data_IF_180643202808
#
_entry.id   IF_180643202808
#
_cell.length_a   1.000
_cell.length_b   1.000
_cell.length_c   1.000
_cell.angle_alpha   90.00
_cell.angle_beta   90.00
_cell.angle_gamma   90.00
#
_symmetry.space_group_name_H-M   'P 1'
#
loop_
_entity.id
_entity.type
_entity.pdbx_description
1 polymer ?
#
# COMPACT_ATOMS: atom_id res chain seq x y z
N UNK A 1 -39.87 4.90 -3.57
CA UNK A 1 -38.62 3.53 -3.47
C UNK A 1 -37.69 3.57 -2.56
N UNK A 2 -37.59 3.14 -2.17
CA UNK A 2 -36.51 3.04 -0.71
C UNK A 2 -35.13 2.60 -2.04
N UNK A 3 -33.68 3.57 -2.02
CA UNK A 3 -32.83 3.33 -2.48
C UNK A 3 -31.92 1.87 -2.64
N UNK A 4 -31.76 1.52 -3.86
CA UNK A 4 -31.35 0.17 -4.37
C UNK A 4 -29.91 0.41 -3.32
N UNK A 5 -29.51 -0.88 -3.07
CA UNK A 5 -28.23 -1.32 -2.32
C UNK A 5 -26.73 -0.68 -3.70
N UNK A 6 -26.79 -1.45 -4.53
CA UNK A 6 -25.72 -0.70 -5.72
C UNK A 6 -25.62 0.74 -5.52
N UNK A 7 -26.70 1.92 -5.89
CA UNK A 7 -27.09 3.00 -5.48
C UNK A 7 -26.12 3.40 -4.30
N UNK A 8 -26.86 3.18 -3.20
CA UNK A 8 -26.25 3.42 -2.12
C UNK A 8 -24.62 2.88 -1.92
N UNK A 9 -23.94 1.76 -2.21
CA UNK A 9 -22.78 1.57 -2.17
C UNK A 9 -21.93 2.78 -3.20
N UNK A 10 -22.55 2.47 -4.22
CA UNK A 10 -21.64 3.66 -4.99
C UNK A 10 -22.13 5.43 -4.85
N UNK A 11 -22.73 5.78 -4.07
CA UNK A 11 -22.69 7.08 -3.29
C UNK A 11 -21.76 7.29 -2.38
N UNK A 12 -21.56 6.51 -1.51
CA UNK A 12 -20.84 6.12 -0.36
C UNK A 12 -18.98 6.36 -1.49
N UNK A 13 -18.64 5.14 -2.22
CA UNK A 13 -17.74 5.30 -3.10
C UNK A 13 -17.39 6.74 -3.55
N UNK A 14 -18.53 7.68 -4.20
CA UNK A 14 -18.28 9.19 -4.24
C UNK A 14 -17.74 10.19 -3.46
N UNK A 15 -18.59 9.88 -2.25
CA UNK A 15 -18.19 10.39 -1.21
C UNK A 15 -16.81 10.45 -0.45
N UNK A 16 -16.56 9.13 -0.13
CA UNK A 16 -14.81 8.94 -0.25
C UNK A 16 -13.98 9.79 -0.92
N UNK A 17 -14.24 9.61 -2.24
CA UNK A 17 -13.59 10.57 -3.21
C UNK A 17 -13.24 12.02 -2.97
N UNK A 18 -14.49 12.35 -2.65
CA UNK A 18 -14.52 13.86 -2.24
C UNK A 18 -13.93 13.92 -0.76
N UNK A 19 -13.73 13.11 -0.19
CA UNK A 19 -13.36 13.62 1.76
C UNK A 19 -11.73 13.20 1.30
N UNK A 20 -11.18 12.89 0.28
CA UNK A 20 -9.99 12.02 0.49
C UNK A 20 -8.55 13.47 0.11
N UNK A 21 -7.95 13.38 1.07
CA UNK A 21 -7.00 14.04 1.55
C UNK A 21 -6.32 13.96 0.19
N UNK A 22 -6.06 14.55 -0.91
CA UNK A 22 -5.39 14.93 -2.27
C UNK A 22 -3.77 15.17 -1.70
N UNK A 23 -3.63 15.97 -0.95
CA UNK A 23 -2.42 16.75 -0.58
C UNK A 23 -1.36 15.19 0.26
N UNK A 24 -2.18 14.60 0.87
CA UNK A 24 -1.40 13.31 1.49
C UNK A 24 -0.97 12.28 0.48
N UNK A 25 -1.91 12.19 -1.02
CA UNK A 25 -1.48 11.31 -2.22
C UNK A 25 -0.19 12.17 -3.06
N UNK A 26 -0.33 13.18 -2.70
CA UNK A 26 1.08 13.83 -3.66
C UNK A 26 1.95 13.69 -2.10
N UNK A 27 2.64 13.74 -1.27
CA UNK A 27 3.27 13.46 -0.19
C UNK A 27 3.82 12.16 -0.54
N UNK A 28 2.88 11.13 -0.55
CA UNK A 28 3.39 9.62 -0.68
C UNK A 28 4.33 9.97 -2.18
N UNK A 29 3.56 10.29 -3.12
CA UNK A 29 4.74 10.23 -4.69
C UNK A 29 5.80 10.94 -4.41
N UNK A 30 5.79 11.66 -3.85
CA UNK A 30 6.99 12.86 -3.38
C UNK A 30 8.10 12.19 -2.95
N UNK A 31 7.66 11.43 -1.81
CA UNK A 31 8.29 10.17 -0.81
C UNK A 31 9.04 8.96 -1.75
N UNK A 32 8.31 8.49 -2.48
CA UNK A 32 8.41 7.44 -3.31
C UNK A 32 9.16 7.55 -3.94
N UNK A 33 9.03 8.92 -5.38
CA UNK A 33 10.27 9.44 -5.95
C UNK A 33 11.27 9.47 -5.43
N UNK A 34 11.84 10.03 -3.93
CA UNK A 34 12.36 10.08 -3.37
C UNK A 34 13.49 8.89 -2.69
N UNK A 35 12.79 8.10 -2.60
CA UNK A 35 13.42 6.56 -2.83
C UNK A 35 13.57 5.65 -3.80
N UNK A 36 13.14 6.00 -4.98
CA UNK A 36 13.87 5.58 -6.50
C UNK A 36 14.76 6.40 -6.86
N UNK A 37 15.31 7.39 -6.34
CA UNK A 37 16.34 8.83 -6.47
C UNK A 37 17.24 8.17 -5.93
N UNK A 38 17.05 7.85 -5.14
CA UNK A 38 18.10 7.52 -3.89
C UNK A 38 18.51 5.64 -4.16
N UNK A 39 18.33 4.95 -5.39
CA UNK A 39 18.46 3.83 -5.54
C UNK A 39 17.82 2.72 -4.96
N UNK A 40 16.73 2.93 -4.20
CA UNK A 40 16.19 2.28 -3.46
C UNK A 40 15.12 1.22 -4.21
N UNK A 41 14.56 0.50 -2.80
CA UNK A 41 13.56 -0.73 -3.49
C UNK A 41 11.96 -0.57 -2.64
N UNK A 42 10.90 -0.94 -3.45
CA UNK A 42 9.60 -1.17 -2.47
C UNK A 42 9.45 -2.17 -2.22
N UNK A 43 8.90 -2.57 -0.92
CA UNK A 43 8.69 -3.65 -0.50
C UNK A 43 6.57 -3.33 0.04
N UNK A 44 5.92 -3.90 -0.53
CA UNK A 44 4.74 -3.88 -0.32
C UNK A 44 4.19 -5.16 0.53
N UNK A 45 3.74 -4.27 1.07
CA UNK A 45 3.46 -5.49 2.52
C UNK A 45 1.72 -5.12 3.12
N UNK A 46 0.97 -6.26 2.94
CA UNK A 46 -0.65 -6.12 3.37
C UNK A 46 -1.12 -8.06 3.75
N UNK A 47 -2.01 -7.55 3.81
CA UNK A 47 -2.81 -8.79 5.00
C UNK A 47 -4.39 -9.21 3.95
N UNK A 48 -4.81 -10.51 3.47
CA UNK A 48 -6.03 -10.75 2.79
C UNK A 48 -5.98 -9.78 1.71
N UNK A 49 -7.17 -9.12 1.52
CA UNK A 49 -7.38 -8.51 0.16
C UNK A 49 -6.14 -7.57 -0.15
N UNK A 50 -5.91 -7.10 1.12
CA UNK A 50 -4.37 -5.65 0.74
C UNK A 50 -3.06 -6.36 0.74
N UNK A 51 -3.08 -7.70 0.59
CA UNK A 51 -2.03 -8.55 -0.10
C UNK A 51 -2.53 -8.74 -1.17
N UNK A 52 -3.12 -9.13 -1.81
CA UNK A 52 -3.80 -9.47 -3.26
C UNK A 52 -3.69 -7.79 -3.54
N UNK A 53 -3.76 -7.10 -3.26
CA UNK A 53 -3.47 -5.18 -3.75
C UNK A 53 -2.09 -5.16 -3.78
N UNK A 54 -1.49 -5.40 -2.60
CA UNK A 54 0.09 -5.45 -2.59
C UNK A 54 0.96 -5.90 -3.80
N UNK A 55 0.22 -7.25 -4.28
CA UNK A 55 0.93 -8.04 -5.14
C UNK A 55 0.66 -7.56 -6.81
N UNK A 56 -0.76 -6.88 -7.01
CA UNK A 56 -0.72 -6.21 -8.15
C UNK A 56 -0.31 -4.59 -8.09
N UNK A 57 0.22 -4.46 -7.07
CA UNK A 57 0.62 -2.91 -6.87
C UNK A 57 2.37 -2.87 -7.42
N UNK A 58 3.31 -4.14 -7.26
CA UNK A 58 4.18 -4.90 -7.55
C UNK A 58 4.41 -4.34 -8.76
N UNK A 59 3.51 -5.23 -9.48
CA UNK A 59 3.50 -5.28 -11.20
C UNK A 59 3.77 -3.89 -11.54
N UNK A 60 2.96 -3.38 -11.24
CA UNK A 60 2.94 -1.82 -11.81
C UNK A 60 3.78 -0.72 -11.48
N UNK A 61 4.14 -0.95 -10.29
CA UNK A 61 5.51 -0.38 -10.21
C UNK A 61 6.46 -0.35 -10.15
N UNK A 62 6.71 -1.86 -11.19
CA UNK A 62 7.78 -2.15 -11.60
C UNK A 62 7.72 -1.74 -13.27
N UNK A 63 7.03 -1.93 -14.07
CA UNK A 63 6.14 -1.51 -14.83
C UNK A 63 6.37 -0.42 -15.54
N UNK A 64 5.49 0.62 -14.99
CA UNK A 64 5.10 1.49 -15.17
C UNK A 64 5.78 3.21 -14.80
N UNK A 65 6.32 2.78 -13.43
CA UNK A 65 7.11 3.52 -12.40
C UNK A 65 8.54 3.25 -12.41
N UNK A 66 9.18 2.17 -13.08
CA UNK A 66 10.25 2.13 -12.96
C UNK A 66 11.05 1.49 -11.47
N UNK A 67 10.36 0.90 -10.82
CA UNK A 67 11.09 0.69 -9.21
C UNK A 67 11.35 -0.90 -9.44
N UNK A 68 12.48 -1.16 -8.61
CA UNK A 68 12.48 -2.34 -7.91
C UNK A 68 12.01 -2.68 -6.58
N UNK A 69 10.48 -3.54 -7.22
CA UNK A 69 9.61 -3.69 -5.86
C UNK A 69 9.19 -5.06 -6.15
N UNK A 70 8.67 -5.32 -4.57
CA UNK A 70 9.24 -6.71 -4.02
C UNK A 70 7.19 -6.83 -2.96
N UNK A 71 6.64 -8.40 -3.43
CA UNK A 71 5.36 -8.63 -2.07
C UNK A 71 5.98 -9.71 -1.45
N UNK A 72 6.10 -10.01 -0.01
CA UNK A 72 6.51 -10.88 1.13
C UNK A 72 5.76 -12.36 0.11
N UNK A 73 4.42 -12.01 0.20
CA UNK A 73 3.18 -13.06 -0.13
C UNK A 73 3.24 -13.22 -1.02
N UNK A 74 3.95 -12.92 -1.72
CA UNK A 74 4.37 -13.32 -3.48
C UNK A 74 5.00 -15.43 -3.31
N UNK A 75 5.71 -15.19 -2.69
CA UNK A 75 6.43 -16.74 -2.01
C UNK A 75 5.54 -17.54 -0.79
N UNK A 76 4.79 -18.16 -1.29
CA UNK A 76 3.89 -18.73 -0.51
C UNK A 76 4.85 -19.89 -0.02
N UNK A 77 5.76 -20.74 -0.08
CA UNK A 77 7.26 -21.21 0.35
C UNK A 77 7.52 -20.46 1.69
N UNK A 78 8.09 -19.42 1.50
CA UNK A 78 9.03 -18.50 2.62
C UNK A 78 7.49 -18.19 3.82
N UNK A 79 6.72 -17.57 2.81
CA UNK A 79 5.30 -17.01 3.74
C UNK A 79 4.88 -18.25 4.86
N UNK A 80 5.15 -19.32 4.46
CA UNK A 80 4.22 -20.79 5.02
C UNK A 80 5.41 -20.73 6.26
N UNK A 81 6.16 -21.09 5.98
CA UNK A 81 7.68 -22.07 6.87
C UNK A 81 7.92 -20.47 7.63
N UNK A 82 8.03 -19.25 7.63
CA UNK A 82 8.03 -18.52 8.60
C UNK A 82 7.12 -18.24 9.44
N UNK A 83 5.22 -18.23 9.30
CA UNK A 83 4.17 -18.56 9.90
C UNK A 83 4.35 -19.96 10.80
N UNK A 84 4.84 -20.72 9.94
CA UNK A 84 5.20 -22.38 11.04
C UNK A 84 6.26 -21.87 12.08
N UNK A 85 7.42 -21.59 11.65
CA UNK A 85 8.57 -21.74 12.81
C UNK A 85 9.11 -20.38 13.14
N UNK A 86 8.06 -19.56 13.51
CA UNK A 86 8.99 -18.28 13.79
C UNK A 86 7.49 -17.64 14.01
N UNK A 87 6.40 -17.73 13.80
CA UNK A 87 5.49 -17.05 13.89
C UNK A 87 4.49 -15.79 13.09
N UNK A 88 3.31 -15.87 13.46
CA UNK A 88 2.87 -14.72 12.01
C UNK A 88 3.44 -13.85 12.53
N UNK A 89 3.72 -13.25 13.86
CA UNK A 89 4.12 -12.00 14.19
C UNK A 89 5.08 -10.92 13.11
N UNK A 90 6.29 -11.87 13.03
CA UNK A 90 7.64 -11.83 12.36
C UNK A 90 7.59 -11.89 10.97
N UNK A 91 7.00 -12.60 10.51
CA UNK A 91 6.95 -13.06 8.89
C UNK A 91 7.84 -11.85 7.88
N UNK A 92 7.09 -10.40 8.64
CA UNK A 92 7.27 -9.72 7.62
C UNK A 92 8.67 -9.01 8.13
N UNK A 93 8.56 -8.89 8.74
CA UNK A 93 10.28 -7.97 9.33
C UNK A 93 11.30 -9.10 9.21
N UNK A 94 11.01 -10.59 9.88
CA UNK A 94 12.48 -11.87 8.53
C UNK A 94 12.14 -11.84 7.65
N UNK A 95 11.23 -11.66 6.61
CA UNK A 95 11.26 -11.36 5.39
C UNK A 95 12.31 -10.40 4.58
N UNK A 96 11.97 -8.94 5.17
CA UNK A 96 12.61 -8.10 5.08
C UNK A 96 14.20 -8.18 5.65
N UNK A 97 14.52 -8.46 6.64
CA UNK A 97 15.91 -8.70 7.22
C UNK A 97 16.62 -9.97 5.81
N UNK A 98 16.42 -10.95 5.63
CA UNK A 98 16.44 -11.76 4.34
C UNK A 98 17.27 -10.85 3.06
N UNK A 99 15.82 -10.33 2.80
CA UNK A 99 15.68 -9.08 1.72
C UNK A 99 16.55 -8.30 2.14
N UNK A 100 17.52 -8.08 3.32
CA UNK A 100 19.00 -7.36 3.46
C UNK A 100 18.16 -5.54 3.35
N UNK A 101 17.28 -5.10 3.97
CA UNK A 101 16.49 -3.86 4.03
C UNK A 101 17.33 -2.86 4.40
N UNK A 102 17.31 -1.59 3.50
CA UNK A 102 18.50 -0.75 3.70
C UNK A 102 18.02 1.24 4.04
N UNK A 103 18.33 1.75 4.52
CA UNK A 103 17.59 2.77 4.44
C UNK A 103 17.50 4.37 3.12
N UNK A 104 17.89 3.16 2.06
CA UNK A 104 17.50 3.65 0.93
C UNK A 104 16.07 3.05 0.61
N UNK A 105 15.58 2.35 1.12
CA UNK A 105 14.53 1.61 0.82
C UNK A 105 12.98 1.81 1.05
N UNK A 106 12.02 1.36 0.63
CA UNK A 106 10.64 2.56 1.19
C UNK A 106 9.81 1.03 1.52
N UNK A 107 9.21 1.10 2.54
CA UNK A 107 8.14 -0.06 2.55
C UNK A 107 6.81 1.28 2.08
N UNK A 108 5.96 0.28 1.76
CA UNK A 108 4.48 0.74 1.18
C UNK A 108 3.13 -0.38 2.12
N UNK A 109 2.66 0.17 2.90
CA UNK A 109 1.35 -0.74 3.62
C UNK A 109 0.30 -0.11 3.05
N UNK A 110 -0.19 -1.45 2.78
CA UNK A 110 -1.82 -1.44 2.28
C UNK A 110 -2.35 -2.21 3.69
N UNK A 111 -3.41 -1.36 4.19
CA UNK A 111 -4.24 -2.03 5.29
C UNK A 111 -5.25 -1.14 5.48
N UNK A 112 -6.69 -2.32 6.51
CA UNK A 112 -8.08 -1.61 6.37
C UNK A 112 -7.74 -1.31 7.93
N UNK A 113 -6.98 -1.63 8.80
CA UNK A 113 -6.72 -1.20 10.35
C UNK A 113 -5.48 -0.41 10.36
N UNK A 114 -4.23 -0.33 9.25
CA UNK A 114 -2.89 0.18 9.54
C UNK A 114 -2.13 -0.61 10.67
N UNK A 115 -2.79 -1.74 11.30
CA UNK A 115 -1.99 -2.29 12.51
C UNK A 115 -2.27 -1.23 13.82
N UNK A 116 -2.31 -2.31 14.82
CA UNK A 116 -2.80 -1.94 16.12
C UNK A 116 -1.50 -2.64 17.51
N UNK A 117 -0.74 -1.54 17.91
CA UNK A 117 0.07 -2.85 19.02
C UNK A 117 -0.79 -2.89 20.35
N UNK A 118 -1.55 -2.50 20.84
CA UNK A 118 -2.58 -2.56 21.87
C UNK A 118 -3.14 -3.72 22.11
N UNK A 119 -3.93 -3.91 20.58
CA UNK A 119 -5.14 -5.09 20.54
C UNK A 119 -4.33 -5.51 20.17
N UNK A 120 -3.10 -5.96 19.53
CA UNK A 120 -2.79 -7.33 18.81
C UNK A 120 -3.04 -7.12 17.28
N UNK A 121 -3.38 -6.18 16.58
CA UNK A 121 -3.67 -6.42 15.30
C UNK A 121 -3.02 -6.15 14.31
N UNK A 122 -2.81 -7.20 13.07
CA UNK A 122 -1.53 -7.37 12.49
C UNK A 122 -0.26 -6.97 12.78
N UNK A 123 0.11 -7.87 13.85
CA UNK A 123 1.54 -7.71 14.37
C UNK A 123 2.38 -7.58 13.28
N UNK A 124 2.27 -7.90 12.60
CA UNK A 124 3.62 -8.66 11.30
C UNK A 124 3.69 -7.48 10.92
N UNK A 125 2.64 -6.33 10.02
CA UNK A 125 2.89 -4.89 9.77
C UNK A 125 3.67 -4.36 10.78
N UNK A 126 2.67 -3.97 12.13
CA UNK A 126 3.80 -3.40 12.67
C UNK A 126 4.99 -3.75 13.14
N UNK A 127 5.64 -4.99 13.39
CA UNK A 127 6.72 -5.35 13.25
C UNK A 127 7.92 -5.02 12.04
N UNK A 128 7.48 -4.99 11.44
CA UNK A 128 8.10 -4.54 9.90
C UNK A 128 7.86 -3.24 9.79
N UNK A 129 7.11 -2.29 9.99
CA UNK A 129 7.26 -0.87 10.38
C UNK A 129 8.44 -0.77 11.23
N UNK A 130 8.56 -1.46 12.48
CA UNK A 130 9.01 -1.12 13.32
C UNK A 130 11.01 -1.16 13.09
N UNK A 131 10.96 -2.29 12.27
CA UNK A 131 12.41 -3.06 11.16
C UNK A 131 12.83 -1.80 10.48
N UNK A 132 11.65 -0.85 9.93
CA UNK A 132 12.03 -0.22 8.51
C UNK A 132 12.26 1.03 9.25
N UNK A 133 11.98 1.77 10.63
CA UNK A 133 12.14 2.83 10.85
C UNK A 133 13.35 2.88 11.75
N UNK A 134 14.00 1.57 12.34
CA UNK A 134 15.23 1.60 13.14
C UNK A 134 16.04 1.54 12.03
N UNK A 135 16.41 0.32 10.69
CA UNK A 135 16.78 0.99 9.80
C UNK A 135 17.13 1.89 9.01
N UNK A 136 16.11 2.96 9.21
CA UNK A 136 15.82 4.33 8.55
C UNK A 136 15.45 4.47 7.07
N UNK A 137 14.49 3.19 6.56
CA UNK A 137 13.94 3.12 5.47
C UNK A 137 12.91 4.10 5.67
N UNK A 138 12.15 4.48 4.20
CA UNK A 138 11.53 4.90 4.28
C UNK A 138 9.55 4.17 4.32
N UNK A 139 8.67 4.98 5.11
CA UNK A 139 7.09 4.02 5.62
C UNK A 139 6.29 4.76 5.01
N UNK A 140 5.20 4.33 4.06
CA UNK A 140 4.35 4.99 3.30
C UNK A 140 2.77 4.05 3.57
N UNK A 141 1.77 4.28 3.62
CA UNK A 141 0.86 3.53 3.48
C UNK A 141 -0.05 4.28 3.49
N UNK A 142 -1.46 3.25 2.27
CA UNK A 142 -3.01 3.63 1.97
C UNK A 142 -3.87 2.68 3.45
N UNK A 143 -4.54 3.10 3.58
CA UNK A 143 -4.83 2.57 5.32
C UNK A 143 -6.11 3.27 5.19
N UNK A 144 -7.27 2.44 5.94
CA UNK A 144 -8.52 2.51 5.99
C UNK A 144 -8.38 3.47 8.25
N UNK A 145 -9.85 3.26 8.26
CA UNK A 145 -10.13 3.45 9.78
C UNK A 145 -9.66 5.24 10.06
N UNK A 146 -9.01 4.68 11.51
CA UNK A 146 -8.11 6.04 12.29
C UNK A 146 -6.76 6.05 11.52
N UNK A 147 -5.97 4.81 10.35
CA UNK A 147 -4.79 4.33 9.88
C UNK A 147 -4.04 4.01 10.63
N UNK A 148 -4.52 3.63 12.42
CA UNK A 148 -3.56 2.71 13.43
C UNK A 148 -2.50 2.77 13.22
N UNK A 149 -1.64 2.36 13.27
CA UNK A 149 -0.20 2.47 13.77
C UNK A 149 0.48 2.84 12.76
N UNK A 150 0.40 2.62 11.65
CA UNK A 150 0.63 3.09 10.18
C UNK A 150 0.59 4.51 10.24
N UNK A 151 -0.44 4.68 10.07
CA UNK A 151 -0.42 6.53 10.10
C UNK A 151 0.16 7.46 11.14
N UNK A 152 0.20 6.51 12.56
CA UNK A 152 1.17 7.51 13.15
C UNK A 152 2.69 7.71 13.19
N UNK A 153 3.05 7.03 12.34
CA UNK A 153 4.47 6.93 11.93
C UNK A 153 4.89 6.73 10.91
N UNK A 154 4.47 6.76 10.13
CA UNK A 154 4.29 6.90 8.57
C UNK A 154 5.30 8.03 8.11
N UNK A 155 6.37 8.40 7.10
CA UNK A 155 6.60 9.43 6.54
C UNK A 155 5.45 10.13 5.48
N UNK A 156 4.56 9.19 4.85
CA UNK A 156 3.26 9.81 4.05
C UNK A 156 2.12 9.17 4.19
N UNK A 157 1.03 9.11 4.38
CA UNK A 157 -0.32 8.18 4.92
C UNK A 157 -0.99 8.61 4.18
N UNK A 158 -1.80 8.13 2.83
CA UNK A 158 -3.27 7.74 2.76
C UNK A 158 -4.52 7.43 3.74
N UNK A 159 -4.99 8.03 4.21
CA UNK A 159 -6.28 7.73 5.22
C UNK A 159 -7.55 7.78 4.36
N UNK A 160 -7.86 6.64 3.93
CA UNK A 160 -9.50 6.22 3.27
C UNK A 160 -10.19 7.05 4.22
N UNK A 161 -11.20 7.77 4.17
CA UNK A 161 -12.33 8.17 4.80
C UNK A 161 -13.25 7.14 5.35
N UNK A 162 -13.37 7.17 6.46
CA UNK A 162 -15.02 5.95 6.97
C UNK A 162 -16.05 6.65 6.64
N UNK A 163 -17.24 6.68 5.67
CA UNK A 163 -18.28 6.89 5.39
C UNK A 163 -19.20 6.13 5.73
N UNK A 164 -19.21 4.92 6.02
CA UNK A 164 -20.22 4.04 6.34
C UNK A 164 -19.32 2.61 7.46
N UNK A 165 -19.50 2.68 8.93
CA UNK A 165 -18.60 1.79 9.67
C UNK A 165 -18.82 0.06 9.35
N UNK A 166 -19.79 -0.20 8.20
CA UNK A 166 -20.70 -1.63 8.22
C UNK A 166 -19.45 -1.51 6.97
N UNK A 167 -18.68 -1.12 6.15
CA UNK A 167 -18.51 -1.24 4.84
C UNK A 167 -16.81 -0.59 4.39
N UNK A 168 -16.00 -0.41 5.81
CA UNK A 168 -14.85 -0.52 5.68
C UNK A 168 -13.64 -1.16 5.18
N UNK A 169 -13.70 -2.01 5.20
CA UNK A 169 -12.72 -3.39 4.24
C UNK A 169 -13.25 -3.42 3.14
N UNK A 170 -14.17 -3.50 2.21
CA UNK A 170 -14.37 -3.50 0.86
C UNK A 170 -14.17 -2.13 0.20
N UNK A 171 -14.60 -0.42 0.77
CA UNK A 171 -14.16 0.55 0.54
C UNK A 171 -12.32 0.63 0.83
N UNK A 172 -11.90 0.40 1.73
CA UNK A 172 -10.53 0.66 1.67
C UNK A 172 -9.79 0.01 0.58
N UNK A 173 -10.31 -1.61 0.69
CA UNK A 173 -9.45 -2.41 0.06
C UNK A 173 -9.82 -1.97 -1.50
N UNK A 174 -11.10 -1.29 -2.14
CA UNK A 174 -11.20 -1.08 -3.46
C UNK A 174 -10.43 -0.15 -4.00
N UNK A 175 -10.01 1.03 -2.71
CA UNK A 175 -9.23 2.62 -2.59
C UNK A 175 -7.69 1.91 -2.91
N UNK A 176 -7.01 0.68 -2.06
CA UNK A 176 -5.80 0.48 -2.46
C UNK A 176 -5.35 0.40 -4.16
N UNK A 177 -6.08 0.07 -4.51
CA UNK A 177 -6.02 -0.29 -6.50
C UNK A 177 -6.58 1.31 -6.64
N UNK A 178 -7.32 2.08 -6.16
CA UNK A 178 -7.77 3.63 -6.94
C UNK A 178 -6.21 4.02 -7.14
N UNK A 179 -5.73 4.01 -5.67
CA UNK A 179 -4.49 5.10 -5.00
C UNK A 179 -3.19 4.45 -5.49
N UNK A 180 -3.24 2.95 -5.77
CA UNK A 180 -2.04 2.64 -6.54
C UNK A 180 -1.93 2.88 -7.71
N UNK A 181 -3.16 2.81 -8.48
CA UNK A 181 -2.79 3.42 -10.00
C UNK A 181 -2.88 4.87 -10.14
N UNK A 182 -3.12 5.68 -9.25
CA UNK A 182 -3.16 7.10 -9.23
C UNK A 182 -1.72 7.48 -9.10
N UNK A 183 -1.10 6.68 -7.86
CA UNK A 183 0.72 7.08 -7.95
C UNK A 183 1.23 6.70 -8.96
N UNK A 184 1.22 5.55 -9.58
CA UNK A 184 1.44 4.93 -11.01
C UNK A 184 1.91 5.98 -12.01
N UNK A 185 0.49 6.34 -11.88
CA UNK A 185 0.62 7.48 -13.15
C UNK A 185 0.42 8.84 -12.82
N UNK A 186 1.24 9.21 -11.58
CA UNK A 186 1.34 10.52 -11.20
C UNK A 186 2.91 11.19 -11.81
N UNK A 187 2.72 12.32 -12.55
CA UNK A 187 4.42 12.59 -13.32
C UNK A 187 5.05 12.56 -12.66
N UNK A 188 5.31 12.62 -11.06
CA UNK A 188 6.84 12.05 -10.56
C UNK A 188 7.11 10.73 -10.34
N UNK A 189 6.26 10.29 -10.91
CA UNK A 189 6.44 8.16 -10.79
C UNK A 189 6.39 7.76 -12.22
N UNK A 190 5.80 8.21 -12.85
CA UNK A 190 5.40 7.51 -13.97
C UNK A 190 6.56 7.43 -15.03
N UNK A 191 6.88 6.85 -15.44
CA UNK A 191 8.01 6.53 -16.49
C UNK A 191 7.75 5.66 -17.67
N UNK A 192 6.94 5.01 -17.74
CA UNK A 192 6.49 4.04 -18.86
C UNK A 192 4.65 4.70 -19.10
N UNK A 193 4.18 4.24 -20.39
CA UNK A 193 2.59 4.13 -20.91
C UNK A 193 2.39 2.58 -20.64
N UNK A 194 0.73 2.52 -19.81
CA UNK A 194 0.41 1.03 -20.11
C UNK A 194 -0.33 0.70 -21.40
N UNK A 195 -0.60 -0.63 -21.65
CA UNK A 195 -0.34 -0.76 -23.70
C UNK A 195 -1.44 -0.60 -23.59
N UNK A 196 -2.73 -0.25 -23.34
CA UNK A 196 -4.07 -0.18 -23.84
C UNK A 196 -3.78 1.41 -24.02
N UNK A 197 -3.38 2.35 -23.50
CA UNK A 197 -2.84 3.88 -23.72
C UNK A 197 -1.86 3.92 -24.59
N UNK A 198 -1.11 2.83 -24.45
CA UNK A 198 0.12 3.03 -26.21
C UNK A 198 -0.97 2.63 -27.42
N UNK A 199 -1.59 1.67 -27.36
CA UNK A 199 -2.08 1.26 -28.80
C UNK A 199 -3.50 2.29 -29.19
N UNK A 200 -4.04 2.91 -28.37
CA UNK A 200 -5.01 3.74 -28.53
C UNK A 200 -4.63 4.82 -29.12
N UNK A 201 -3.25 5.97 -28.98
CA UNK A 201 -2.55 6.98 -29.18
C UNK A 201 -2.45 6.63 -31.00
N UNK A 202 -3.19 7.77 -31.83
CA UNK A 202 -2.80 7.70 -33.03
C UNK A 202 -0.70 8.36 -33.12
N UNK A 203 -0.58 7.52 -34.21
CA UNK A 203 0.97 7.90 -34.39
C UNK A 203 0.77 9.22 -34.48
N UNK A 204 1.55 10.05 -34.27
CA UNK A 204 1.57 11.33 -34.26
C UNK A 204 3.24 11.68 -35.09
#
# INVERSE_FOLDING_TARGET
MAEGFASAYLKETAEIIQRLDVSSIDRMAERLAAVRKAGGRLFFLGVGGSAAAASHAVNDFRKLAGFEAYCPTDNVSELTARTNDEGWASVFAAWLLGSRITSRDGLVILSVGGGNLEKNVSPNLVEAIKLAKQVGAAVTGIVGRDGGYTAKVADACVVIPTVNPDAVTPHTESFHAVICHLLVSHPLLKTSTAKWESVTKPAL
#
